data_IF_564966019498
#
_entry.id   IF_564966019498
#
_cell.length_a   1.000
_cell.length_b   1.000
_cell.length_c   1.000
_cell.angle_alpha   90.00
_cell.angle_beta   90.00
_cell.angle_gamma   90.00
#
_symmetry.space_group_name_H-M   'P 1'
#
loop_
_entity.id
_entity.type
_entity.pdbx_description
1 polymer ?
#
# COMPACT_ATOMS: atom_id res chain seq x y z
N UNK A 1 20.14 4.99 -10.31
CA UNK A 1 18.50 5.70 -10.56
C UNK A 1 17.92 5.84 -8.91
N UNK A 2 17.10 6.82 -8.87
CA UNK A 2 16.49 7.35 -7.83
C UNK A 2 15.80 6.90 -6.90
N UNK A 3 15.02 5.58 -7.75
CA UNK A 3 14.51 4.56 -6.81
C UNK A 3 14.51 3.97 -5.44
N UNK A 4 15.68 3.72 -5.31
CA UNK A 4 16.19 3.19 -3.86
C UNK A 4 16.28 4.61 -2.94
N UNK A 5 16.89 5.48 -3.21
CA UNK A 5 16.67 6.59 -2.30
C UNK A 5 15.37 6.87 -2.02
N UNK A 6 14.39 7.53 -2.70
CA UNK A 6 13.04 6.96 -2.52
C UNK A 6 12.17 6.19 -2.44
N UNK A 7 12.52 4.84 -1.51
CA UNK A 7 11.72 4.18 -1.71
C UNK A 7 11.04 3.21 -1.86
N UNK A 8 11.29 3.29 -3.11
CA UNK A 8 10.60 2.82 -4.41
C UNK A 8 11.51 0.96 -5.38
N UNK A 9 11.09 0.57 -4.71
CA UNK A 9 11.65 -0.77 -5.44
C UNK A 9 10.72 -1.99 -6.45
N UNK A 10 11.17 -2.61 -7.24
CA UNK A 10 10.46 -3.29 -7.79
C UNK A 10 10.44 -4.81 -7.19
N UNK A 11 9.54 -5.45 -7.01
CA UNK A 11 9.72 -6.46 -6.25
C UNK A 11 8.79 -7.76 -6.98
N UNK A 12 9.14 -8.89 -6.75
CA UNK A 12 7.84 -10.27 -7.09
C UNK A 12 7.43 -10.18 -5.96
N UNK A 13 5.95 -11.13 -6.21
CA UNK A 13 5.42 -10.57 -5.60
C UNK A 13 4.50 -12.29 -5.52
N UNK A 14 4.23 -12.85 -4.66
CA UNK A 14 2.79 -13.89 -4.47
C UNK A 14 1.76 -13.22 -4.04
N UNK A 15 1.00 -13.90 -4.85
CA UNK A 15 -0.60 -14.09 -3.83
C UNK A 15 -1.28 -15.11 -4.08
N UNK A 16 -2.14 -14.81 -2.47
CA UNK A 16 -2.73 -16.50 -2.24
C UNK A 16 -3.93 -15.71 -1.78
N UNK A 17 -4.68 -17.09 -2.16
CA UNK A 17 -6.06 -17.44 -1.37
C UNK A 17 -6.11 -18.55 -0.88
N UNK A 18 -6.90 -18.89 0.12
CA UNK A 18 -7.83 -20.05 0.89
C UNK A 18 -9.51 -20.05 0.44
N UNK A 19 -9.98 -18.86 -0.72
CA UNK A 19 -10.98 -19.50 -0.60
C UNK A 19 -11.80 -20.34 -1.82
N UNK A 20 -11.99 -21.24 -1.25
CA UNK A 20 -12.94 -22.44 -1.95
C UNK A 20 -13.39 -22.42 -3.87
N UNK A 21 -13.53 -21.27 -4.29
CA UNK A 21 -13.41 -20.81 -5.49
C UNK A 21 -12.01 -20.29 -5.92
N UNK A 22 -11.20 -20.38 -5.40
CA UNK A 22 -9.88 -20.62 -6.14
C UNK A 22 -9.54 -18.62 -6.12
N UNK A 23 -8.98 -18.45 -7.16
CA UNK A 23 -8.55 -16.79 -7.25
C UNK A 23 -9.34 -16.50 -8.39
N UNK A 24 -10.09 -15.61 -8.86
CA UNK A 24 -10.49 -14.88 -10.35
C UNK A 24 -9.15 -14.26 -10.92
N UNK A 25 -9.67 -14.01 -12.19
CA UNK A 25 -8.55 -13.04 -13.12
C UNK A 25 -8.60 -12.02 -12.73
N UNK A 26 -7.46 -11.58 -12.37
CA UNK A 26 -7.17 -10.10 -11.41
C UNK A 26 -7.78 -8.43 -12.39
N UNK A 27 -8.35 -8.21 -12.57
CA UNK A 27 -8.81 -7.12 -13.03
C UNK A 27 -7.60 -6.35 -13.38
N UNK A 28 -6.24 -6.04 -12.05
CA UNK A 28 -5.05 -5.63 -12.46
C UNK A 28 -4.06 -6.36 -13.10
N UNK A 29 -4.36 -7.66 -13.86
CA UNK A 29 -3.00 -8.52 -14.13
C UNK A 29 -2.54 -7.80 -15.64
N UNK A 30 -2.99 -6.44 -16.16
CA UNK A 30 -1.91 -6.30 -16.94
C UNK A 30 -1.06 -4.70 -16.68
N UNK A 31 -1.66 -4.37 -15.25
CA UNK A 31 -0.68 -3.48 -14.85
C UNK A 31 0.45 -3.75 -14.40
N UNK A 32 0.29 -5.05 -13.85
CA UNK A 32 1.73 -5.41 -13.16
C UNK A 32 2.81 -6.42 -14.04
N UNK A 33 3.84 -6.62 -14.03
CA UNK A 33 4.47 -7.43 -14.80
C UNK A 33 4.43 -8.98 -14.27
N UNK A 34 4.87 -9.64 -15.74
CA UNK A 34 4.88 -10.71 -15.63
C UNK A 34 3.60 -11.60 -14.76
N UNK A 35 2.24 -11.36 -14.73
CA UNK A 35 1.67 -12.17 -14.07
C UNK A 35 0.79 -13.29 -14.66
N UNK A 36 0.94 -14.32 -13.52
CA UNK A 36 1.13 -15.61 -13.83
C UNK A 36 0.32 -16.01 -13.21
N UNK A 37 -0.78 -17.51 -13.25
CA UNK A 37 -1.14 -18.28 -12.45
C UNK A 37 -0.12 -19.14 -11.43
N UNK A 38 -0.14 -19.48 -10.21
CA UNK A 38 0.74 -19.75 -9.06
C UNK A 38 -0.08 -21.43 -9.97
N UNK A 39 1.53 -22.46 -10.43
CA UNK A 39 1.28 -24.13 -10.47
C UNK A 39 0.56 -24.55 -9.28
N UNK A 40 -0.44 -25.42 -9.51
CA UNK A 40 -1.04 -26.55 -8.52
C UNK A 40 0.45 -27.12 -8.09
N UNK A 41 1.27 -27.27 -8.63
CA UNK A 41 2.20 -28.02 -7.59
C UNK A 41 3.12 -27.35 -6.55
N UNK A 42 2.82 -25.86 -6.62
CA UNK A 42 3.28 -24.53 -6.22
C UNK A 42 2.59 -24.18 -5.00
N UNK A 43 1.38 -24.50 -5.45
CA UNK A 43 0.17 -24.17 -4.07
C UNK A 43 0.29 -25.45 -3.01
N UNK A 44 0.80 -26.31 -3.71
CA UNK A 44 0.67 -27.72 -2.31
C UNK A 44 1.95 -27.49 -1.93
N UNK A 45 3.17 -27.07 -2.41
CA UNK A 45 4.15 -26.83 -1.33
C UNK A 45 3.85 -26.01 -0.79
N UNK A 46 3.62 -24.45 -0.88
CA UNK A 46 3.46 -23.60 -0.14
C UNK A 46 2.34 -23.70 0.93
N UNK A 47 1.43 -24.45 0.87
CA UNK A 47 0.60 -25.03 2.04
C UNK A 47 0.82 -26.05 2.95
N UNK A 48 1.68 -26.63 1.90
CA UNK A 48 2.55 -27.39 3.31
C UNK A 48 3.28 -26.48 4.12
N UNK A 49 4.02 -25.77 3.64
CA UNK A 49 5.19 -25.25 4.67
C UNK A 49 4.20 -24.23 5.24
N UNK A 50 3.53 -23.09 5.31
CA UNK A 50 2.58 -22.34 5.75
C UNK A 50 1.90 -23.20 6.84
N UNK A 51 1.61 -24.23 6.52
CA UNK A 51 -0.05 -25.37 7.66
C UNK A 51 -1.20 -24.33 7.23
N UNK A 52 -1.64 -24.03 5.66
CA UNK A 52 -2.79 -23.44 5.49
C UNK A 52 -2.86 -24.13 4.09
N UNK A 53 -4.15 -24.27 3.54
CA UNK A 53 -4.79 -24.63 2.76
C UNK A 53 -4.81 -23.68 1.24
N UNK A 54 -3.99 -23.11 0.49
CA UNK A 54 -4.41 -22.48 -0.58
C UNK A 54 -4.82 -23.20 -1.91
N UNK A 55 -5.61 -22.30 -2.59
CA UNK A 55 -6.88 -22.65 -3.41
C UNK A 55 -6.57 -22.42 -5.08
N UNK A 56 -5.55 -20.87 -4.35
CA UNK A 56 -5.16 -20.20 -5.47
C UNK A 56 -4.26 -19.37 -5.62
N UNK A 57 -3.75 -18.53 -6.90
CA UNK A 57 -2.89 -16.84 -6.71
C UNK A 57 -2.55 -16.98 -7.70
N UNK A 58 -1.40 -15.44 -7.78
CA UNK A 58 -0.54 -15.67 -8.82
C UNK A 58 0.73 -14.95 -8.47
N UNK A 59 1.47 -15.00 -9.13
CA UNK A 59 2.78 -14.41 -9.31
C UNK A 59 3.39 -13.68 -10.12
N UNK A 60 3.80 -12.24 -9.75
CA UNK A 60 4.14 -11.42 -10.96
C UNK A 60 5.39 -10.46 -10.28
N UNK A 61 5.64 -9.40 -10.68
CA UNK A 61 6.58 -8.11 -10.17
C UNK A 61 5.40 -7.02 -10.05
N UNK A 62 5.74 -6.05 -8.75
CA UNK A 62 5.16 -4.99 -8.73
C UNK A 62 5.95 -3.78 -7.93
N UNK A 63 5.86 -2.67 -7.71
CA UNK A 63 6.53 -1.35 -7.07
C UNK A 63 5.95 -2.02 -5.42
N UNK A 64 7.49 -1.99 -4.76
CA UNK A 64 6.76 -1.10 -3.18
C UNK A 64 7.01 0.50 -3.45
N UNK A 65 6.61 1.13 -2.54
CA UNK A 65 6.58 2.28 -2.12
C UNK A 65 6.72 2.91 -0.82
N UNK A 66 7.66 2.95 -0.14
CA UNK A 66 7.88 3.34 1.22
C UNK A 66 7.48 4.88 1.40
N UNK A 67 6.66 5.14 2.32
CA UNK A 67 6.19 6.69 2.97
C UNK A 67 7.20 7.17 3.48
N UNK A 68 7.83 6.59 4.12
CA UNK A 68 9.29 7.22 4.68
C UNK A 68 10.13 7.92 4.16
N UNK A 69 10.25 7.26 2.67
CA UNK A 69 10.99 7.35 1.29
C UNK A 69 10.44 8.86 0.31
N UNK A 70 9.01 8.33 0.04
CA UNK A 70 8.82 8.95 -1.04
C UNK A 70 8.04 9.93 -0.66
N UNK A 71 7.06 9.79 0.91
CA UNK A 71 6.19 11.37 0.76
C UNK A 71 7.57 12.36 0.95
N UNK A 72 8.98 12.44 2.04
CA UNK A 72 10.07 13.18 1.97
C UNK A 72 10.45 14.14 0.59
N UNK A 73 10.23 13.12 -0.49
CA UNK A 73 10.65 12.96 -1.44
C UNK A 73 9.47 14.56 -2.57
N UNK A 74 8.71 13.65 -2.65
CA UNK A 74 6.97 14.54 -3.23
C UNK A 74 7.08 15.48 -2.46
N UNK A 75 7.26 15.86 -1.26
CA UNK A 75 7.18 17.28 -0.25
C UNK A 75 8.56 18.27 -0.55
N UNK A 76 9.46 17.84 -0.99
CA UNK A 76 10.62 18.49 -1.60
C UNK A 76 10.43 18.75 -2.83
N UNK A 77 9.54 18.33 -3.56
CA UNK A 77 9.37 18.77 -5.19
C UNK A 77 8.66 19.56 -4.95
N UNK A 78 7.42 19.68 -4.14
CA UNK A 78 6.54 20.46 -3.89
C UNK A 78 6.76 22.19 -3.44
N UNK A 79 7.73 21.61 -2.18
CA UNK A 79 8.84 23.31 -1.85
C UNK A 79 9.47 23.88 -3.29
N UNK A 80 10.22 22.85 -3.83
CA UNK A 80 11.52 23.07 -5.14
C UNK A 80 10.34 23.97 -5.86
N UNK A 81 9.07 24.22 -6.48
CA UNK A 81 8.32 24.53 -7.37
C UNK A 81 7.60 25.63 -7.00
N UNK A 82 8.07 25.89 -5.67
CA UNK A 82 7.35 27.39 -4.93
C UNK A 82 5.88 26.75 -4.25
N UNK A 83 5.67 25.64 -3.92
CA UNK A 83 5.10 25.19 -2.99
C UNK A 83 4.94 25.79 -1.20
N UNK A 84 4.27 26.48 -0.72
CA UNK A 84 4.38 27.25 0.73
C UNK A 84 3.70 25.52 1.56
N UNK A 85 4.00 25.27 2.82
CA UNK A 85 3.91 24.44 3.61
C UNK A 85 3.25 25.50 5.25
N UNK A 86 2.20 25.27 5.26
CA UNK A 86 1.98 25.58 7.01
C UNK A 86 1.53 24.48 7.74
N UNK A 87 1.68 24.83 8.97
CA UNK A 87 0.85 23.56 9.89
C UNK A 87 0.20 24.22 10.49
N UNK A 88 -0.99 24.14 10.21
CA UNK A 88 -2.26 24.62 10.81
C UNK A 88 -3.15 23.47 10.97
N UNK A 89 -4.46 23.29 11.96
CA UNK A 89 -5.55 22.46 12.20
C UNK A 89 -6.59 23.52 11.60
N UNK A 90 -7.39 22.43 10.07
CA UNK A 90 -8.63 23.62 10.07
C UNK A 90 -9.66 22.96 10.30
N UNK A 91 -10.29 23.62 11.11
CA UNK A 91 -12.09 23.08 11.92
C UNK A 91 -12.78 23.25 11.01
N UNK A 92 -13.21 24.13 9.78
CA UNK A 92 -14.09 23.96 9.11
C UNK A 92 -13.65 25.01 7.87
N UNK A 93 -14.03 24.46 6.43
CA UNK A 93 -13.62 25.46 5.34
C UNK A 93 -13.98 26.32 4.97
N UNK A 94 -15.09 27.08 5.83
CA UNK A 94 -15.12 28.29 5.51
C UNK A 94 -14.15 29.35 6.23
N UNK A 95 -13.64 29.02 7.40
CA UNK A 95 -12.53 29.42 8.41
C UNK A 95 -11.62 29.83 7.54
N UNK A 96 -10.87 28.53 6.76
CA UNK A 96 -9.62 28.68 5.70
C UNK A 96 -10.22 29.59 4.73
N UNK A 97 -11.35 29.46 4.10
CA UNK A 97 -11.45 30.50 2.79
C UNK A 97 -11.50 31.90 3.56
N UNK A 98 -12.15 32.58 4.95
CA UNK A 98 -11.86 34.01 5.12
C UNK A 98 -10.69 34.37 5.00
N UNK A 99 -9.44 33.31 6.09
CA UNK A 99 -8.08 33.41 6.51
C UNK A 99 -6.86 33.61 5.22
N UNK A 100 -7.66 32.57 4.23
CA UNK A 100 -6.89 32.54 3.09
C UNK A 100 -7.57 33.02 1.70
N UNK A 101 -6.54 33.62 1.08
CA UNK A 101 -7.10 33.80 -0.38
C UNK A 101 -6.83 32.28 -0.80
N UNK A 102 -8.08 31.84 -0.96
CA UNK A 102 -7.77 30.32 -2.23
C UNK A 102 -9.13 30.52 -3.20
N UNK A 103 -8.32 29.95 -4.57
CA UNK A 103 -9.95 30.10 -5.43
C UNK A 103 -10.40 28.63 -5.37
N UNK A 104 -9.51 27.49 -5.22
CA UNK A 104 -10.04 26.30 -5.19
C UNK A 104 -8.82 25.39 -4.11
N UNK A 105 -9.80 24.50 -3.16
CA UNK A 105 -9.22 23.76 -2.09
C UNK A 105 -9.82 22.43 -2.40
N UNK A 106 -8.40 21.42 -2.26
CA UNK A 106 -8.22 20.31 -2.48
C UNK A 106 -8.16 19.85 -1.21
N UNK A 107 -9.44 19.04 -0.99
CA UNK A 107 -9.42 17.92 0.26
C UNK A 107 -9.34 16.63 0.35
N UNK A 108 -7.85 16.66 0.94
CA UNK A 108 -6.74 15.80 1.11
C UNK A 108 -7.02 15.39 2.92
N UNK A 109 -7.74 15.05 3.83
CA UNK A 109 -7.96 15.03 4.70
C UNK A 109 -8.05 13.92 5.49
N UNK A 110 -8.01 12.78 4.61
CA UNK A 110 -8.33 11.28 4.62
C UNK A 110 -9.83 10.64 6.31
N UNK A 111 -9.45 10.21 6.89
CA UNK A 111 -10.33 9.95 7.91
C UNK A 111 -10.83 11.30 8.43
N UNK A 112 -9.89 12.53 8.34
CA UNK A 112 -10.70 13.42 8.84
C UNK A 112 -12.19 14.66 8.56
N UNK A 113 -12.12 13.98 6.89
CA UNK A 113 -12.96 14.32 6.11
C UNK A 113 -14.51 14.45 7.16
N UNK A 114 -14.52 12.77 7.92
CA UNK A 114 -15.78 12.80 8.05
C UNK A 114 -15.90 14.18 9.74
N UNK A 115 -14.60 14.56 10.42
CA UNK A 115 -15.25 15.65 11.25
C UNK A 115 -15.22 17.10 10.44
N UNK A 116 -14.41 16.98 9.26
CA UNK A 116 -14.22 18.73 8.32
C UNK A 116 -15.64 18.91 7.84
N UNK A 117 -15.73 18.01 6.83
CA UNK A 117 -17.06 18.09 5.68
C UNK A 117 -18.41 17.13 6.19
N UNK A 118 -18.74 16.38 7.22
CA UNK A 118 -19.35 15.06 7.46
C UNK A 118 -19.72 14.39 6.53
N UNK A 119 -18.27 13.60 5.94
CA UNK A 119 -18.67 12.27 5.55
C UNK A 119 -18.26 11.31 6.21
N UNK A 120 -19.53 10.54 6.28
CA UNK A 120 -20.43 9.83 6.87
C UNK A 120 -19.99 7.85 6.08
N UNK A 121 -19.13 8.10 5.30
CA UNK A 121 -19.10 6.99 4.21
C UNK A 121 -17.36 6.78 4.49
N UNK A 122 -16.62 7.39 5.25
CA UNK A 122 -15.14 7.61 5.68
C UNK A 122 -15.26 6.81 7.01
N UNK A 123 -15.09 5.65 7.12
CA UNK A 123 -15.09 4.60 8.07
C UNK A 123 -13.67 3.96 8.43
N UNK A 124 -12.77 4.30 9.54
CA UNK A 124 -11.53 3.85 9.95
C UNK A 124 -11.49 2.50 10.10
N UNK A 125 -10.26 1.75 9.07
CA UNK A 125 -10.09 0.49 9.08
C UNK A 125 -9.07 0.37 10.13
N UNK A 126 -8.67 -0.19 11.25
CA UNK A 126 -6.99 -0.33 11.81
C UNK A 126 -6.56 -1.40 11.63
N UNK A 127 -5.32 -1.14 10.89
CA UNK A 127 -4.28 -1.86 10.84
C UNK A 127 -2.96 -1.64 11.63
N UNK A 128 -2.49 -3.31 11.87
CA UNK A 128 -1.39 -3.10 12.68
C UNK A 128 -0.30 -3.69 12.03
N UNK A 129 0.92 -3.30 12.43
CA UNK A 129 1.98 -4.41 11.49
C UNK A 129 3.63 -4.31 12.06
N UNK A 130 3.54 -5.36 12.26
CA UNK A 130 5.42 -5.45 13.10
C UNK A 130 6.17 -4.96 11.96
N UNK A 131 7.94 -4.77 12.45
CA UNK A 131 8.27 -4.61 11.41
C UNK A 131 10.39 -5.21 12.07
N UNK A 132 10.76 -5.81 11.26
CA UNK A 132 11.65 -6.64 11.86
C UNK A 132 12.72 -6.78 10.64
N UNK A 133 14.03 -7.14 11.11
CA UNK A 133 14.96 -7.28 10.48
C UNK A 133 15.28 -8.74 9.58
N UNK A 134 14.87 -9.00 8.51
CA UNK A 134 15.22 -10.15 7.53
C UNK A 134 15.42 -9.58 6.22
N UNK A 135 16.75 -9.82 6.08
CA UNK A 135 17.58 -9.09 5.13
C UNK A 135 17.60 -10.43 4.04
N UNK A 136 16.86 -11.25 4.38
CA UNK A 136 17.08 -12.89 3.42
C UNK A 136 16.05 -12.40 2.55
N UNK A 137 14.69 -11.67 3.01
CA UNK A 137 13.38 -12.18 2.23
C UNK A 137 13.29 -10.62 1.23
N UNK A 138 13.00 -11.14 -0.32
CA UNK A 138 13.27 -10.57 -1.31
C UNK A 138 12.32 -10.86 -2.26
N UNK A 139 10.56 -11.37 -1.39
CA UNK A 139 9.57 -11.41 -2.45
C UNK A 139 8.13 -11.27 -1.51
N UNK A 140 7.61 -10.48 -2.25
CA UNK A 140 6.21 -9.83 -1.44
C UNK A 140 5.33 -10.84 -0.97
N UNK A 141 4.98 -11.69 -0.03
CA UNK A 141 3.68 -12.57 -0.05
C UNK A 141 2.57 -11.73 0.37
N UNK A 142 1.48 -11.84 -0.06
CA UNK A 142 0.05 -11.51 0.07
C UNK A 142 -0.77 -12.76 0.15
N UNK A 143 -1.37 -13.01 1.46
CA UNK A 143 -2.62 -13.68 1.85
C UNK A 143 -3.93 -13.24 2.18
N UNK A 144 -4.70 -13.53 0.73
CA UNK A 144 -6.22 -12.59 1.04
C UNK A 144 -7.35 -13.64 1.06
N UNK A 145 -6.86 -14.34 2.52
CA UNK A 145 -7.76 -15.08 3.49
C UNK A 145 -8.38 -14.56 4.25
N UNK A 146 -9.41 -14.80 4.88
CA UNK A 146 -10.34 -14.14 5.88
C UNK A 146 -9.21 -13.45 7.04
N UNK A 147 -7.97 -14.12 7.38
CA UNK A 147 -7.46 -13.56 8.33
C UNK A 147 -6.17 -12.68 7.74
N UNK A 148 -6.60 -12.37 6.59
CA UNK A 148 -4.94 -12.17 5.41
C UNK A 148 -4.01 -11.49 5.75
N UNK A 149 -2.69 -11.97 5.42
CA UNK A 149 -1.30 -11.62 6.24
C UNK A 149 -1.06 -10.78 5.00
N UNK A 150 0.15 -10.14 5.29
CA UNK A 150 1.06 -9.95 4.08
C UNK A 150 2.59 -9.38 4.42
N UNK A 151 3.75 -10.26 4.18
CA UNK A 151 4.87 -9.75 4.41
C UNK A 151 5.60 -9.07 2.90
N UNK A 152 6.22 -7.78 3.50
CA UNK A 152 6.66 -6.66 2.53
C UNK A 152 7.89 -6.45 2.88
N UNK A 153 8.59 -6.63 1.99
CA UNK A 153 10.27 -6.52 1.92
C UNK A 153 10.34 -5.27 1.60
N UNK A 154 11.16 -3.84 2.68
CA UNK A 154 11.47 -2.58 2.64
C UNK A 154 12.93 -2.70 2.41
N UNK A 155 13.38 -1.76 1.80
CA UNK A 155 15.14 -1.31 2.22
C UNK A 155 15.92 -1.63 3.15
N UNK A 156 15.32 -1.45 4.80
CA UNK A 156 15.83 -2.14 5.80
C UNK A 156 15.33 -3.07 6.48
N UNK A 157 13.84 -2.97 6.21
CA UNK A 157 13.03 -4.11 7.02
C UNK A 157 11.75 -4.68 6.77
N UNK A 158 11.25 -5.74 7.26
CA UNK A 158 10.20 -6.23 6.74
C UNK A 158 8.82 -6.41 7.40
N UNK A 159 7.81 -5.68 6.65
CA UNK A 159 6.29 -5.72 7.45
C UNK A 159 5.91 -6.80 7.37
N UNK A 160 5.25 -7.22 8.67
CA UNK A 160 4.41 -8.52 8.70
C UNK A 160 3.03 -7.62 8.99
#
# INVERSE_FOLDING_TARGET
GLAARIGVSLQPCTRLTTDPAGYPDPAWRDNVFGCTKVPQSELDRLSYEHGRKYTGGYHFATFTCEPSGLLPYLFNRFINVGGRFVRSRVECLDSLLRNRKADLVVNCTGLGSLELVGDKEVLPIRGQVARVCAPWVFEILLDDSDDGNYVIPNTETVIL
#
